data_IF_624100653854
#
_entry.id   IF_624100653854
#
_cell.length_a   1.000
_cell.length_b   1.000
_cell.length_c   1.000
_cell.angle_alpha   90.00
_cell.angle_beta   90.00
_cell.angle_gamma   90.00
#
_symmetry.space_group_name_H-M   'P 1'
#
loop_
_entity.id
_entity.type
_entity.pdbx_description
1 polymer ?
#
# COMPACT_ATOMS: atom_id res chain seq x y z
N UNK A 1 -10.54 -3.56 40.32
CA UNK A 1 -11.32 -3.29 38.84
C UNK A 1 -10.32 -4.29 38.16
N UNK A 2 -10.38 -5.42 37.99
CA UNK A 2 -9.36 -6.73 37.30
C UNK A 2 -9.20 -6.42 35.99
N UNK A 3 -7.61 -5.76 36.13
CA UNK A 3 -6.72 -5.62 34.60
C UNK A 3 -7.03 -7.10 33.90
N UNK A 4 -8.07 -7.43 32.97
CA UNK A 4 -7.79 -8.46 32.38
C UNK A 4 -6.52 -7.94 31.21
N UNK A 5 -5.38 -8.90 31.50
CA UNK A 5 -4.12 -8.75 31.06
C UNK A 5 -4.84 -9.79 29.61
N UNK A 6 -4.93 -9.09 28.79
CA UNK A 6 -4.99 -9.76 27.24
C UNK A 6 -3.33 -10.15 26.57
N UNK A 7 -3.10 -11.62 26.79
CA UNK A 7 -2.00 -12.01 26.70
C UNK A 7 -1.91 -12.01 25.13
N UNK A 8 -0.60 -11.41 24.71
CA UNK A 8 -0.58 -11.15 23.25
C UNK A 8 0.01 -12.34 22.66
N UNK A 9 -0.72 -12.60 21.69
CA UNK A 9 -0.09 -13.34 20.34
C UNK A 9 1.08 -13.64 19.98
N UNK A 10 2.51 -14.21 21.19
CA UNK A 10 3.86 -14.64 20.31
C UNK A 10 4.19 -14.14 19.09
N UNK A 11 3.40 -15.26 18.04
CA UNK A 11 3.77 -15.45 16.44
C UNK A 11 2.99 -14.51 15.78
N UNK A 12 1.78 -14.08 16.35
CA UNK A 12 1.40 -12.81 15.13
C UNK A 12 2.08 -11.37 15.25
N UNK A 13 2.62 -11.52 16.59
CA UNK A 13 3.77 -10.25 16.86
C UNK A 13 4.76 -10.33 15.95
N UNK A 14 5.78 -11.61 15.68
CA UNK A 14 6.59 -11.99 14.82
C UNK A 14 6.17 -11.74 13.24
N UNK A 15 4.99 -12.11 12.75
CA UNK A 15 4.72 -11.50 11.83
C UNK A 15 4.97 -10.50 11.03
N UNK A 16 3.78 -9.55 12.24
CA UNK A 16 3.85 -8.93 12.28
C UNK A 16 5.34 -7.32 11.95
N UNK A 17 6.02 -8.16 13.15
CA UNK A 17 7.52 -7.31 12.62
C UNK A 17 8.29 -8.08 11.41
N UNK A 18 7.82 -8.85 11.14
CA UNK A 18 8.29 -9.17 9.41
C UNK A 18 7.44 -8.64 8.22
N UNK A 19 6.21 -8.22 8.81
CA UNK A 19 5.65 -7.72 7.81
C UNK A 19 5.99 -6.05 7.53
N UNK A 20 6.11 -5.48 8.97
CA UNK A 20 6.93 -4.44 8.91
C UNK A 20 8.21 -4.22 7.74
N UNK A 21 8.68 -5.19 8.31
CA UNK A 21 10.37 -5.39 7.44
C UNK A 21 10.20 -5.08 6.16
N UNK A 22 8.78 -6.17 5.59
CA UNK A 22 8.75 -6.02 4.12
C UNK A 22 8.46 -5.01 3.23
N UNK A 23 7.07 -4.17 4.17
CA UNK A 23 6.52 -3.05 3.77
C UNK A 23 7.67 -2.28 3.70
N UNK A 24 8.58 -1.49 4.46
CA UNK A 24 9.92 -0.74 4.38
C UNK A 24 10.48 -0.94 3.28
N UNK A 25 11.41 -2.50 2.99
CA UNK A 25 11.90 -2.89 2.08
C UNK A 25 10.82 -2.45 0.31
N UNK A 26 9.77 -2.94 0.18
CA UNK A 26 9.27 -3.24 -0.70
C UNK A 26 8.81 -1.32 -1.12
N UNK A 27 8.52 -0.32 -0.43
CA UNK A 27 8.94 0.95 -0.48
C UNK A 27 10.19 1.35 -1.28
N UNK A 28 11.28 1.06 -1.08
CA UNK A 28 12.44 1.03 -1.44
C UNK A 28 12.80 0.14 -2.84
N UNK A 29 12.37 -0.61 -3.09
CA UNK A 29 12.10 -1.72 -4.36
C UNK A 29 10.86 -0.83 -4.83
N UNK A 30 10.34 -0.16 -4.88
CA UNK A 30 9.22 0.76 -5.59
C UNK A 30 9.94 2.13 -5.95
N UNK A 31 10.87 2.48 -4.91
CA UNK A 31 11.26 3.81 -5.83
C UNK A 31 12.29 3.21 -6.51
N UNK A 32 13.24 2.45 -6.24
CA UNK A 32 14.19 2.54 -7.50
C UNK A 32 13.61 1.71 -8.91
N UNK A 33 12.63 0.55 -8.88
CA UNK A 33 12.31 0.28 -9.93
C UNK A 33 11.49 1.36 -10.81
N UNK A 34 10.32 1.86 -10.00
CA UNK A 34 9.78 2.67 -10.87
C UNK A 34 10.16 3.89 -11.09
N UNK A 35 11.28 4.85 -10.03
CA UNK A 35 11.84 6.04 -10.28
C UNK A 35 13.04 6.34 -10.91
N UNK A 36 13.50 4.88 -10.72
CA UNK A 36 15.44 4.92 -11.34
C UNK A 36 15.76 3.95 -12.34
N UNK A 37 15.07 2.94 -12.60
CA UNK A 37 15.06 2.06 -13.68
C UNK A 37 14.08 2.08 -14.62
N UNK A 38 12.97 2.54 -14.47
CA UNK A 38 11.80 2.33 -15.65
C UNK A 38 11.03 3.43 -15.82
N UNK A 39 10.75 4.70 -15.21
CA UNK A 39 10.40 6.12 -14.79
C UNK A 39 9.57 6.41 -16.00
N UNK A 40 8.44 5.47 -16.23
CA UNK A 40 7.14 5.69 -17.01
C UNK A 40 6.71 7.11 -16.62
N UNK A 41 6.57 8.27 -15.50
CA UNK A 41 6.03 8.86 -15.05
C UNK A 41 6.23 10.20 -16.02
N UNK A 42 7.76 9.95 -16.56
CA UNK A 42 8.24 11.30 -16.92
C UNK A 42 7.41 11.35 -18.29
N UNK A 43 6.86 10.14 -18.82
CA UNK A 43 6.72 10.17 -20.45
C UNK A 43 5.13 10.98 -20.60
N UNK A 44 5.61 12.09 -20.61
CA UNK A 44 4.12 12.82 -20.96
C UNK A 44 2.97 12.55 -22.03
N UNK A 45 4.03 11.89 -23.26
CA UNK A 45 2.79 11.48 -24.57
C UNK A 45 2.65 10.34 -24.25
N UNK A 46 0.99 9.83 -23.81
CA UNK A 46 -0.09 8.29 -24.02
C UNK A 46 0.68 7.87 -24.87
N UNK A 47 0.77 8.30 -25.80
CA UNK A 47 1.44 6.88 -26.93
C UNK A 47 2.98 6.40 -26.31
N UNK A 48 3.73 7.01 -26.48
CA UNK A 48 5.01 6.96 -26.03
C UNK A 48 4.74 6.30 -24.35
N UNK A 49 4.23 6.85 -24.10
CA UNK A 49 3.90 6.00 -22.33
C UNK A 49 3.36 4.27 -22.89
N UNK A 50 2.49 4.18 -23.76
CA UNK A 50 1.66 2.85 -23.52
C UNK A 50 3.28 1.57 -24.30
N UNK A 51 3.92 2.62 -25.36
CA UNK A 51 5.45 2.07 -25.98
C UNK A 51 6.19 1.47 -24.99
N UNK A 52 6.67 2.26 -23.70
CA UNK A 52 7.13 2.01 -23.03
C UNK A 52 6.76 1.26 -21.45
N UNK A 53 5.44 1.28 -21.58
CA UNK A 53 5.03 -0.22 -21.01
C UNK A 53 5.24 -1.40 -21.53
N UNK A 54 4.43 -1.23 -23.02
CA UNK A 54 4.95 -2.78 -23.65
C UNK A 54 6.12 -3.42 -23.50
N UNK A 55 7.14 -2.41 -23.45
CA UNK A 55 8.97 -3.18 -23.36
C UNK A 55 9.21 -2.82 -22.12
N UNK A 56 8.57 -2.47 -20.96
CA UNK A 56 8.70 -3.01 -19.30
C UNK A 56 7.77 -4.19 -18.75
N UNK A 57 7.19 -4.58 -19.64
CA UNK A 57 5.83 -5.11 -19.04
C UNK A 57 6.10 -6.07 -18.10
N UNK A 58 6.91 -6.93 -18.40
CA UNK A 58 7.14 -8.20 -17.43
C UNK A 58 8.13 -7.10 -16.10
N UNK A 59 8.61 -6.17 -16.22
CA UNK A 59 9.43 -5.58 -14.56
C UNK A 59 8.39 -4.76 -14.01
N UNK A 60 7.33 -4.09 -15.43
CA UNK A 60 5.93 -3.33 -14.30
C UNK A 60 5.00 -4.42 -14.05
N UNK A 61 4.76 -5.43 -13.85
CA UNK A 61 4.34 -6.45 -13.60
C UNK A 61 4.64 -6.75 -12.35
N UNK A 62 6.15 -7.27 -12.47
CA UNK A 62 6.25 -7.74 -11.32
C UNK A 62 6.37 -6.31 -9.98
N UNK A 63 7.35 -5.57 -10.58
CA UNK A 63 7.12 -4.08 -9.49
C UNK A 63 5.32 -4.05 -8.78
N UNK A 64 4.65 -4.56 -9.23
CA UNK A 64 3.48 -3.95 -8.75
C UNK A 64 3.10 -5.24 -8.21
N UNK A 65 3.08 -6.53 -8.49
CA UNK A 65 3.12 -7.40 -7.95
C UNK A 65 3.70 -7.29 -6.24
N UNK A 66 4.50 -7.03 -6.25
CA UNK A 66 5.62 -6.97 -4.86
C UNK A 66 4.95 -5.92 -4.03
N UNK A 67 5.52 -4.56 -4.69
CA UNK A 67 4.66 -3.23 -3.97
C UNK A 67 3.54 -2.66 -3.86
N UNK A 68 2.43 -3.83 -4.46
CA UNK A 68 0.82 -3.46 -4.43
C UNK A 68 0.60 -4.37 -3.90
N UNK A 69 0.73 -5.80 -4.43
CA UNK A 69 -0.29 -7.03 -4.32
C UNK A 69 0.07 -7.75 -3.10
N UNK A 70 1.58 -8.12 -2.76
CA UNK A 70 1.62 -8.60 -1.45
C UNK A 70 2.06 -7.42 -0.95
N UNK A 71 2.40 -6.51 -0.60
CA UNK A 71 1.97 -5.34 0.25
C UNK A 71 1.20 -4.89 1.06
N UNK A 72 -0.17 -4.67 -0.15
CA UNK A 72 -1.48 -5.01 0.81
C UNK A 72 -1.75 -5.85 1.67
N UNK A 73 -1.35 -7.29 0.92
CA UNK A 73 -1.81 -8.69 2.04
C UNK A 73 -0.79 -8.48 3.20
N UNK A 74 0.28 -7.77 3.04
CA UNK A 74 1.20 -7.83 4.29
C UNK A 74 0.88 -6.96 5.27
N UNK A 75 0.30 -5.81 4.59
CA UNK A 75 -0.66 -5.15 5.37
C UNK A 75 -1.44 -5.37 6.32
N UNK A 76 -2.79 -6.19 5.94
CA UNK A 76 -3.77 -7.17 6.52
C UNK A 76 -2.34 -7.67 7.48
N UNK A 77 -1.71 -8.42 7.62
CA UNK A 77 -1.26 -9.47 9.15
C UNK A 77 -0.37 -7.91 10.19
N UNK A 78 0.41 -6.94 9.58
CA UNK A 78 0.79 -5.43 10.23
C UNK A 78 -0.85 -5.10 11.25
N UNK A 79 -1.52 -5.13 10.67
CA UNK A 79 -2.72 -4.42 10.68
C UNK A 79 -3.55 -5.08 11.96
N UNK A 80 -3.45 -6.11 11.86
CA UNK A 80 -4.00 -7.35 12.96
C UNK A 80 -2.95 -7.10 13.95
N UNK A 81 -1.70 -7.36 13.97
CA UNK A 81 -0.61 -7.27 15.18
C UNK A 81 -0.75 -6.00 15.62
N UNK A 82 -0.96 -5.20 15.12
CA UNK A 82 -1.15 -3.62 15.54
C UNK A 82 -2.61 -3.81 16.59
N UNK A 83 -3.10 -4.16 15.85
CA UNK A 83 -4.21 -4.27 16.84
C UNK A 83 -4.67 -4.82 18.28
N UNK A 84 -3.47 -6.10 17.84
CA UNK A 84 -3.57 -6.68 18.91
C UNK A 84 -2.55 -6.22 19.93
N UNK A 85 -1.36 -5.54 20.01
CA UNK A 85 -0.41 -4.86 20.53
C UNK A 85 -0.75 -3.78 21.00
N UNK A 86 -2.27 -3.15 20.25
CA UNK A 86 -2.50 -1.66 21.16
C UNK A 86 -3.51 -2.08 21.82
N UNK A 87 -4.50 -2.77 22.26
CA UNK A 87 -5.36 -3.62 22.97
C UNK A 87 -6.72 -3.42 22.42
N UNK A 88 -6.62 -3.72 21.12
CA UNK A 88 -8.06 -3.27 20.00
C UNK A 88 -9.41 -4.02 20.59
N UNK A 89 -9.68 -5.20 21.34
CA UNK A 89 -10.75 -5.53 21.99
C UNK A 89 -11.12 -4.59 23.31
N UNK A 90 -10.18 -3.55 23.97
CA UNK A 90 -10.95 -2.66 24.83
C UNK A 90 -11.07 -0.60 23.80
N UNK A 91 -10.23 -1.01 22.91
CA UNK A 91 -10.67 -0.03 22.14
C UNK A 91 -11.47 0.39 21.14
N UNK A 92 -12.09 1.30 21.20
CA UNK A 92 -12.81 1.68 20.01
C UNK A 92 -12.22 2.07 18.82
N UNK A 93 -10.85 2.85 19.07
CA UNK A 93 -10.14 4.03 18.52
C UNK A 93 -9.39 2.92 17.63
N UNK A 94 -8.87 1.86 18.59
CA UNK A 94 -7.80 0.79 17.84
C UNK A 94 -8.39 0.20 16.80
N UNK A 95 -9.84 -0.40 16.89
CA UNK A 95 -10.71 -1.07 16.11
C UNK A 95 -10.75 -0.42 15.27
N UNK A 96 -11.41 1.48 14.83
CA UNK A 96 -11.32 2.17 13.66
C UNK A 96 -9.96 2.16 12.96
N UNK A 97 -8.83 2.40 14.14
CA UNK A 97 -7.64 2.29 13.11
C UNK A 97 -7.66 1.05 12.34
N UNK A 98 -7.30 -0.23 12.49
CA UNK A 98 -7.62 -1.49 12.24
C UNK A 98 -8.67 -1.78 10.96
N UNK A 99 -9.73 -0.93 11.08
CA UNK A 99 -10.79 -1.06 10.06
C UNK A 99 -9.76 -0.22 8.58
N UNK A 100 -9.25 1.03 9.00
CA UNK A 100 -8.75 1.97 8.05
C UNK A 100 -7.96 1.07 7.27
N UNK A 101 -6.72 0.26 8.80
CA UNK A 101 -5.94 -0.15 7.52
C UNK A 101 -6.10 -1.46 6.92
N UNK A 102 -6.99 -2.36 7.39
CA UNK A 102 -7.42 -3.45 6.01
C UNK A 102 -8.81 -2.89 5.25
N UNK A 103 -9.06 -1.26 4.80
CA UNK A 103 -9.56 -0.59 3.49
C UNK A 103 -8.52 -0.67 2.91
N UNK A 104 -7.38 -0.23 3.40
CA UNK A 104 -6.41 0.64 2.82
C UNK A 104 -5.33 -0.57 2.04
N UNK A 105 -5.25 -2.04 3.12
CA UNK A 105 -4.96 -3.24 2.67
C UNK A 105 -5.73 -3.45 0.74
N UNK A 106 -6.46 -3.68 0.91
CA UNK A 106 -7.92 -3.64 -0.07
C UNK A 106 -7.85 -2.88 -1.01
N UNK A 107 -7.77 -1.69 -0.76
CA UNK A 107 -7.58 -0.67 -2.25
C UNK A 107 -6.07 -0.86 -2.38
N UNK A 108 -4.79 -0.81 -2.06
CA UNK A 108 -3.59 -1.25 -2.62
C UNK A 108 -3.54 -2.54 -3.26
N UNK A 109 -4.20 -4.05 -3.31
CA UNK A 109 -4.23 -4.86 -3.77
C UNK A 109 -5.03 -4.54 -5.12
N UNK A 110 -6.52 -3.98 -4.87
CA UNK A 110 -7.59 -3.68 -5.93
C UNK A 110 -6.28 -2.97 -6.99
N UNK A 111 -5.51 -1.56 -6.77
CA UNK A 111 -4.56 -0.83 -7.46
C UNK A 111 -4.06 -1.77 -8.39
N UNK A 112 -2.96 -1.93 -7.46
CA UNK A 112 -2.28 -3.52 -8.05
C UNK A 112 -2.55 -4.33 -8.92
N UNK A 113 -3.86 -4.43 -8.92
CA UNK A 113 -4.37 -6.00 -9.78
C UNK A 113 -4.98 -5.24 -11.13
N UNK A 114 -5.40 -3.92 -10.73
CA UNK A 114 -5.96 -2.87 -12.00
C UNK A 114 -4.71 -2.54 -12.76
N UNK A 115 -3.59 -2.36 -12.27
CA UNK A 115 -2.97 -1.93 -13.09
C UNK A 115 -2.29 -2.84 -13.57
N UNK A 116 -2.35 -4.35 -12.93
CA UNK A 116 -1.49 -5.27 -14.36
C UNK A 116 -2.37 -5.73 -15.30
N UNK A 117 -3.60 -6.23 -14.62
CA UNK A 117 -4.24 -6.31 -15.96
C UNK A 117 -4.84 -4.95 -17.09
N UNK A 118 -4.93 -4.17 -16.57
CA UNK A 118 -5.12 -3.05 -17.75
C UNK A 118 -3.98 -2.59 -18.16
N UNK A 119 -2.43 -3.26 -17.63
CA UNK A 119 -1.30 -3.16 -19.00
C UNK A 119 -1.47 -4.62 -19.30
N UNK A 120 -1.80 -4.99 -19.54
CA UNK A 120 -1.68 -6.51 -20.24
C UNK A 120 -2.82 -6.31 -21.18
N UNK A 121 -4.15 -5.73 -20.91
CA UNK A 121 -4.96 -4.47 -21.84
C UNK A 121 -4.34 -3.76 -23.32
N UNK A 122 -3.44 -2.97 -22.30
CA UNK A 122 -3.09 -1.99 -23.53
C UNK A 122 -2.09 -2.55 -24.24
N UNK A 123 -1.22 -3.13 -23.70
CA UNK A 123 -0.33 -3.97 -24.01
C UNK A 123 -0.65 -4.67 -25.98
N UNK A 124 -2.40 -5.55 -25.31
CA UNK A 124 -2.73 -5.94 -26.52
C UNK A 124 -3.19 -5.15 -27.48
N UNK A 125 -3.74 -4.08 -27.21
CA UNK A 125 -4.55 -3.14 -28.57
C UNK A 125 -3.38 -2.53 -29.20
N UNK A 126 -1.99 -2.19 -28.19
CA UNK A 126 -1.20 -1.39 -29.46
C UNK A 126 -1.23 -2.10 -30.37
N UNK A 127 -0.86 -3.26 -30.72
CA UNK A 127 -0.38 -3.27 -32.24
C UNK A 127 -1.79 -3.00 -33.04
N UNK A 128 -2.92 -2.50 -33.00
CA UNK A 128 -3.96 -2.68 -33.92
C UNK A 128 -4.65 -1.35 -33.58
N UNK A 129 -4.50 -0.59 -32.65
CA UNK A 129 -5.18 0.70 -32.13
C UNK A 129 -4.08 0.85 -31.64
N UNK A 130 -3.36 1.71 -31.30
CA UNK A 130 -2.32 2.53 -30.78
C UNK A 130 -3.34 4.08 -30.00
N UNK A 131 -4.10 4.41 -30.90
CA UNK A 131 -4.63 5.48 -30.18
C UNK A 131 -6.01 5.30 -29.29
N UNK A 132 -6.43 4.17 -29.28
CA UNK A 132 -7.44 3.35 -28.23
C UNK A 132 -6.80 2.76 -26.79
N UNK A 133 -5.30 2.45 -27.36
CA UNK A 133 -4.90 1.35 -26.43
C UNK A 133 -4.40 2.94 -25.52
N UNK A 134 -3.57 4.09 -25.77
CA UNK A 134 -3.66 4.97 -25.36
C UNK A 134 -4.71 5.48 -24.72
N UNK A 135 -5.84 5.84 -25.08
CA UNK A 135 -7.25 5.86 -24.29
C UNK A 135 -7.64 5.01 -22.97
N UNK A 136 -7.64 3.67 -23.25
CA UNK A 136 -7.78 3.12 -22.38
C UNK A 136 -6.65 2.62 -21.12
N UNK A 137 -5.45 3.61 -21.28
CA UNK A 137 -4.63 3.49 -20.76
C UNK A 137 -4.25 4.67 -19.21
N UNK A 138 -4.98 5.84 -20.18
CA UNK A 138 -5.32 6.73 -19.38
C UNK A 138 -6.88 6.43 -18.46
N UNK A 139 -7.61 5.78 -18.89
CA UNK A 139 -8.50 5.34 -17.58
C UNK A 139 -8.24 4.26 -16.67
N UNK A 140 -7.24 3.20 -16.76
CA UNK A 140 -6.28 2.97 -15.97
C UNK A 140 -6.05 3.27 -14.64
N UNK A 141 -4.88 4.07 -15.72
CA UNK A 141 -3.99 5.42 -14.59
C UNK A 141 -4.60 5.96 -13.66
N UNK A 142 -6.03 6.55 -13.99
CA UNK A 142 -6.68 7.53 -13.28
C UNK A 142 -7.36 6.44 -12.09
N UNK A 143 -7.86 5.48 -12.31
CA UNK A 143 -8.60 4.40 -11.52
C UNK A 143 -7.00 3.84 -10.50
N UNK A 144 -6.19 3.23 -11.03
CA UNK A 144 -5.15 2.96 -10.38
C UNK A 144 -4.80 3.69 -9.26
N UNK A 145 -4.85 5.81 -9.70
CA UNK A 145 -4.10 6.54 -8.86
C UNK A 145 -5.24 6.78 -8.10
N UNK A 146 -6.49 6.85 -8.15
CA UNK A 146 -7.66 7.30 -6.86
C UNK A 146 -7.97 6.07 -6.43
N UNK A 147 -7.55 4.98 -6.38
CA UNK A 147 -7.87 3.87 -5.52
C UNK A 147 -6.77 3.95 -4.45
N UNK A 148 -5.48 3.99 -4.28
CA UNK A 148 -3.97 3.27 -4.01
C UNK A 148 -2.91 3.55 -4.42
N UNK A 149 -2.75 4.11 -6.24
CA UNK A 149 -2.02 4.37 -6.56
C UNK A 149 -0.40 5.43 -6.81
N UNK A 150 -1.40 6.54 -6.38
CA UNK A 150 -1.38 8.16 -5.36
C UNK A 150 -1.44 8.46 -4.51
N UNK A 151 -3.03 8.19 -3.70
CA UNK A 151 -3.32 8.86 -2.89
C UNK A 151 -3.15 7.98 -1.80
N UNK A 152 -3.10 8.50 -0.34
CA UNK A 152 -2.69 7.54 0.50
C UNK A 152 -3.36 8.04 1.66
N UNK A 153 -4.46 8.83 1.50
CA UNK A 153 -5.25 9.31 2.37
C UNK A 153 -5.80 8.19 3.89
N UNK A 154 -6.71 7.23 3.22
CA UNK A 154 -6.59 6.50 4.08
C UNK A 154 -5.39 5.57 4.97
N UNK A 155 -4.58 5.23 4.53
CA UNK A 155 -3.01 5.38 5.06
C UNK A 155 -2.75 6.16 6.09
N UNK A 156 -2.90 7.33 5.72
CA UNK A 156 -2.67 8.38 6.50
C UNK A 156 -3.28 8.45 8.04
N UNK A 157 -4.77 8.29 7.48
CA UNK A 157 -5.73 7.84 8.88
C UNK A 157 -5.11 7.13 9.73
N UNK A 158 -5.23 5.58 9.10
CA UNK A 158 -4.56 4.51 10.31
C UNK A 158 -3.40 4.86 10.86
N UNK A 159 -2.15 5.73 10.21
CA UNK A 159 -0.52 6.04 10.28
C UNK A 159 -1.22 6.70 12.11
N UNK A 160 -2.07 8.26 11.61
CA UNK A 160 -2.60 9.17 13.25
C UNK A 160 -2.90 8.72 13.97
N UNK A 161 -4.00 7.45 13.41
CA UNK A 161 -5.17 6.58 14.72
C UNK A 161 -3.78 5.89 15.50
N UNK A 162 -3.02 5.06 15.06
CA UNK A 162 -2.21 3.89 15.74
C UNK A 162 -1.41 4.84 16.67
N UNK A 163 -0.45 6.13 15.91
CA UNK A 163 0.30 6.71 16.61
C UNK A 163 -0.37 7.75 17.90
N UNK A 164 -1.51 7.99 17.47
CA UNK A 164 -2.39 8.37 18.90
C UNK A 164 -2.92 7.70 19.63
N UNK A 165 -3.32 6.51 19.45
CA UNK A 165 -3.36 5.59 20.64
C UNK A 165 -2.28 5.14 21.10
N UNK A 166 -1.14 4.85 20.14
CA UNK A 166 0.35 4.28 21.05
C UNK A 166 0.71 5.25 22.23
N UNK A 167 0.89 6.66 21.88
CA UNK A 167 1.28 7.93 22.60
C UNK A 167 0.63 7.69 24.30
N UNK A 168 -0.84 6.80 24.39
CA UNK A 168 -1.69 7.52 24.86
C UNK A 168 -1.32 6.01 26.21
N UNK A 169 -1.20 5.25 25.66
CA UNK A 169 -1.16 3.59 26.50
C UNK A 169 0.52 3.55 26.68
N UNK A 170 1.33 3.74 25.48
CA UNK A 170 2.88 3.76 25.86
C UNK A 170 3.63 2.19 25.31
N UNK A 171 2.64 1.80 24.39
CA UNK A 171 2.99 0.53 23.99
C UNK A 171 3.81 0.55 22.92
N UNK A 172 4.17 1.54 21.98
CA UNK A 172 5.27 1.96 21.18
C UNK A 172 6.24 2.94 21.70
N UNK A 173 7.45 3.29 20.91
CA UNK A 173 8.32 4.01 21.45
C UNK A 173 7.91 5.72 20.79
N UNK A 174 7.62 6.60 21.92
CA UNK A 174 7.56 8.05 21.58
C UNK A 174 7.70 8.51 20.19
N UNK A 175 9.13 8.27 19.76
CA UNK A 175 10.08 8.83 18.48
C UNK A 175 9.12 8.03 17.60
N UNK A 176 8.59 7.35 17.55
CA UNK A 176 8.17 6.73 16.41
C UNK A 176 6.86 7.36 16.30
N UNK A 177 5.77 7.59 17.24
CA UNK A 177 4.41 7.72 17.07
C UNK A 177 4.40 9.38 16.74
N UNK A 178 5.51 10.20 17.26
CA UNK A 178 5.90 11.93 17.30
C UNK A 178 5.69 11.48 15.51
N UNK A 179 7.06 10.73 14.90
CA UNK A 179 7.53 10.63 13.69
C UNK A 179 5.63 10.07 12.76
N UNK A 180 5.31 9.59 13.70
CA UNK A 180 4.22 8.93 12.90
C UNK A 180 2.96 10.28 12.33
N UNK A 181 3.03 10.77 13.51
CA UNK A 181 1.90 11.64 13.38
C UNK A 181 2.05 13.12 12.33
N UNK A 182 3.71 13.33 12.43
CA UNK A 182 4.20 14.14 11.26
C UNK A 182 3.60 13.83 10.09
N UNK A 183 4.01 12.47 9.81
CA UNK A 183 4.02 11.69 8.35
C UNK A 183 2.87 11.50 8.21
N UNK A 184 1.81 11.51 9.07
CA UNK A 184 0.10 11.41 8.75
C UNK A 184 -0.67 12.60 8.25
N UNK A 185 -0.23 13.50 8.53
CA UNK A 185 -0.90 15.31 8.87
C UNK A 185 -0.76 15.54 7.11
#
# INVERSE_FOLDING_TARGET
MKQTSYSTNSQLQKWGGLAALYEALAYIIGIVGFIMVVNISEIADPLQKVAAIAENQTLLSLLHLIVYVIWGATLVVLSLALHERLGGAASALVRTATAFGLIWAGLVIASGMIYNIGMETVVALQAGDPSQAATVWLAVEAVFTGLGGGVEVVGGIWVLLLSWVALRNGRLPRALNYFGLLVSA
#
